data_IF_630341806137
#
_entry.id   IF_630341806137
#
_cell.length_a   1.000
_cell.length_b   1.000
_cell.length_c   1.000
_cell.angle_alpha   90.00
_cell.angle_beta   90.00
_cell.angle_gamma   90.00
#
_symmetry.space_group_name_H-M   'P 1'
#
loop_
_entity.id
_entity.type
_entity.pdbx_description
1 polymer ?
#
# COMPACT_ATOMS: atom_id res chain seq x y z
N UNK A 1 -13.72 13.68 -8.05
CA UNK A 1 -13.03 12.46 -8.54
C UNK A 1 -13.98 11.15 -7.86
N UNK A 2 -14.09 10.38 -8.44
CA UNK A 2 -14.32 8.57 -7.62
C UNK A 2 -12.99 8.08 -6.89
N UNK A 3 -13.05 7.57 -5.54
CA UNK A 3 -12.31 7.09 -5.11
C UNK A 3 -12.75 5.23 -4.80
N UNK A 4 -11.68 4.45 -4.89
CA UNK A 4 -11.91 3.08 -5.40
C UNK A 4 -11.74 2.09 -3.89
N UNK A 5 -10.64 2.95 -3.04
CA UNK A 5 -11.21 2.66 -1.78
C UNK A 5 -10.17 3.60 -0.88
N UNK A 6 -10.79 3.32 0.70
CA UNK A 6 -10.49 4.55 1.63
C UNK A 6 -9.27 3.51 2.62
N UNK A 7 -8.28 4.08 2.68
CA UNK A 7 -7.14 2.92 3.59
C UNK A 7 -6.87 3.52 4.83
N UNK A 8 -7.60 3.01 5.84
CA UNK A 8 -7.40 3.35 7.05
C UNK A 8 -6.11 2.96 7.92
N UNK A 9 -5.35 4.06 8.13
CA UNK A 9 -3.74 3.61 8.64
C UNK A 9 -3.78 3.39 10.26
N UNK A 10 -2.54 2.69 10.90
CA UNK A 10 -2.66 2.39 12.64
C UNK A 10 -3.66 3.01 13.33
N UNK A 11 -4.36 4.23 13.42
CA UNK A 11 -5.37 5.01 14.58
C UNK A 11 -6.73 4.45 14.37
N UNK A 12 -6.27 3.20 13.37
CA UNK A 12 -8.20 2.60 14.11
C UNK A 12 -8.39 1.72 15.04
N UNK A 13 -6.88 1.56 15.52
CA UNK A 13 -6.98 0.94 16.74
C UNK A 13 -6.61 1.94 17.29
N UNK A 14 -6.10 1.44 19.01
CA UNK A 14 -5.60 2.06 19.86
C UNK A 14 -4.31 2.08 19.68
N UNK A 15 -3.56 2.88 19.98
CA UNK A 15 -1.76 3.58 19.57
C UNK A 15 -1.21 3.95 20.80
N UNK A 16 -1.92 3.75 22.05
CA UNK A 16 -1.36 4.53 22.95
C UNK A 16 -1.58 4.11 24.39
N UNK A 17 -1.83 2.55 24.05
CA UNK A 17 -3.07 1.95 25.24
C UNK A 17 -1.62 0.89 25.63
N UNK A 18 -2.13 0.60 26.78
CA UNK A 18 -1.45 -0.19 27.88
C UNK A 18 0.53 -0.91 27.84
N UNK A 19 0.34 -1.89 27.40
CA UNK A 19 2.00 -1.90 27.17
C UNK A 19 2.54 -2.35 26.08
N UNK A 20 2.33 -2.15 25.00
CA UNK A 20 3.05 -1.78 23.50
C UNK A 20 3.67 -1.05 23.50
N UNK A 21 4.78 -1.10 23.00
CA UNK A 21 6.58 -1.39 23.36
C UNK A 21 6.57 -0.09 22.25
N UNK A 22 5.66 -0.25 21.00
CA UNK A 22 5.44 0.85 20.11
C UNK A 22 4.30 1.93 19.64
N UNK A 23 3.57 0.96 20.11
CA UNK A 23 2.09 1.56 19.75
C UNK A 23 1.15 1.27 18.09
N UNK A 24 1.73 0.53 17.70
CA UNK A 24 1.66 0.12 16.33
C UNK A 24 1.09 -0.86 15.68
N UNK A 25 1.41 -2.35 16.56
CA UNK A 25 0.43 -3.39 16.64
C UNK A 25 -1.08 -3.33 17.19
N UNK A 26 -2.29 -3.58 16.91
CA UNK A 26 -3.35 -3.35 17.62
C UNK A 26 -4.86 -4.18 16.48
N UNK A 27 -5.74 -4.77 17.38
CA UNK A 27 -6.80 -5.23 17.01
C UNK A 27 -7.52 -5.27 17.64
N UNK A 28 -8.08 -3.86 17.97
CA UNK A 28 -9.68 -3.23 18.39
C UNK A 28 -9.66 -2.33 18.01
N UNK A 29 -10.86 -1.76 17.70
CA UNK A 29 -11.14 -0.54 17.45
C UNK A 29 -11.17 0.58 18.08
N UNK A 30 -10.05 1.64 17.98
CA UNK A 30 -10.44 2.70 18.46
C UNK A 30 -11.73 3.86 18.27
N UNK A 31 -12.63 3.64 19.74
CA UNK A 31 -13.98 4.21 19.66
C UNK A 31 -13.62 5.93 19.79
N UNK A 32 -12.92 6.38 19.95
CA UNK A 32 -12.43 7.71 19.86
C UNK A 32 -12.82 8.76 18.62
N UNK A 33 -12.10 7.96 17.62
CA UNK A 33 -12.03 8.58 16.03
C UNK A 33 -12.91 7.37 15.58
N UNK A 34 -13.37 5.96 15.88
CA UNK A 34 -14.71 5.41 15.11
C UNK A 34 -15.22 4.91 15.71
N UNK A 35 -16.43 6.11 16.60
CA UNK A 35 -17.44 5.53 17.53
C UNK A 35 -18.25 4.27 16.99
N UNK A 36 -18.53 3.98 15.65
CA UNK A 36 -19.44 3.21 15.01
C UNK A 36 -18.59 2.59 13.77
N UNK A 37 -17.71 1.75 13.92
CA UNK A 37 -17.04 1.04 12.84
C UNK A 37 -18.12 0.74 11.65
N UNK A 38 -18.67 0.04 12.12
CA UNK A 38 -20.04 -0.92 10.66
C UNK A 38 -20.72 0.13 10.14
N UNK A 39 -21.18 1.17 10.27
CA UNK A 39 -21.76 2.58 10.09
C UNK A 39 -20.84 3.07 9.17
N UNK A 40 -19.62 3.51 9.54
CA UNK A 40 -18.46 3.79 8.91
C UNK A 40 -18.11 3.21 7.46
N UNK A 41 -18.69 1.99 7.59
CA UNK A 41 -17.88 0.94 6.21
C UNK A 41 -18.99 0.99 5.79
N UNK A 42 -20.18 0.58 5.95
CA UNK A 42 -21.38 0.70 5.31
C UNK A 42 -21.67 2.26 4.56
N UNK A 43 -21.26 3.18 5.10
CA UNK A 43 -21.27 4.67 4.39
C UNK A 43 -20.44 4.40 3.30
N UNK A 44 -19.22 3.83 3.36
CA UNK A 44 -18.02 4.66 2.61
C UNK A 44 -18.77 3.39 1.37
N UNK A 45 -19.02 2.23 1.62
CA UNK A 45 -19.45 1.16 0.98
C UNK A 45 -21.04 1.67 -0.15
N UNK A 46 -21.98 2.04 0.47
CA UNK A 46 -22.79 3.04 0.12
C UNK A 46 -22.48 3.82 -0.79
N UNK A 47 -21.03 4.43 -0.67
CA UNK A 47 -20.55 5.35 -2.01
C UNK A 47 -20.11 4.46 -3.55
N UNK A 48 -19.80 3.33 -3.00
CA UNK A 48 -18.83 2.12 -3.81
C UNK A 48 -17.33 2.51 -3.34
N UNK A 49 -16.89 2.84 -2.42
CA UNK A 49 -15.73 2.83 -1.63
C UNK A 49 -15.36 1.89 -1.11
N UNK A 50 -13.92 0.64 -1.25
CA UNK A 50 -13.90 -0.67 -0.30
C UNK A 50 -13.34 0.34 0.66
N UNK A 51 -12.80 -0.36 1.47
CA UNK A 51 -12.23 -0.49 3.37
C UNK A 51 -10.99 -1.28 3.42
N UNK A 52 -9.78 -0.64 3.65
CA UNK A 52 -8.88 -1.60 4.18
C UNK A 52 -8.71 -1.08 5.55
N UNK A 53 -7.89 -1.43 6.43
CA UNK A 53 -7.08 -1.86 7.61
C UNK A 53 -5.52 -1.69 7.45
N UNK A 54 -5.06 -1.02 8.08
CA UNK A 54 -3.85 -1.22 8.60
C UNK A 54 -2.84 -2.01 9.42
N UNK A 55 -1.99 -2.98 9.10
CA UNK A 55 -1.69 -4.18 10.11
C UNK A 55 -0.12 -3.93 10.18
N UNK A 56 0.72 -3.82 11.08
CA UNK A 56 1.71 -4.05 12.10
C UNK A 56 1.89 -5.26 13.18
N UNK A 57 1.59 -6.89 12.55
CA UNK A 57 1.08 -7.71 13.47
C UNK A 57 2.19 -8.12 14.53
N UNK A 58 4.00 -7.75 14.50
CA UNK A 58 4.98 -8.00 14.79
C UNK A 58 4.64 -8.19 16.41
N UNK A 59 4.09 -7.35 16.73
CA UNK A 59 4.11 -7.37 18.74
C UNK A 59 3.34 -8.31 19.36
N UNK A 60 2.66 -8.78 18.19
CA UNK A 60 1.76 -10.23 18.89
C UNK A 60 0.03 -9.53 19.25
N UNK A 61 -0.45 -10.09 20.32
CA UNK A 61 -1.93 -9.63 20.68
C UNK A 61 -1.74 -9.41 22.18
N UNK A 62 -2.04 -7.65 22.59
CA UNK A 62 -1.85 -7.59 23.78
C UNK A 62 -2.95 -7.87 25.01
N UNK A 63 -2.78 -7.49 26.41
CA UNK A 63 -3.95 -7.86 27.06
C UNK A 63 -5.56 -6.84 27.38
N UNK A 64 -4.70 -5.72 26.10
CA UNK A 64 -5.85 -4.73 26.34
C UNK A 64 -6.82 -5.25 25.05
N UNK A 65 -6.62 -5.89 24.47
CA UNK A 65 -7.16 -6.33 22.92
C UNK A 65 -8.40 -7.35 23.28
N UNK A 66 -9.58 -6.49 22.76
CA UNK A 66 -10.75 -7.72 22.94
C UNK A 66 -10.50 -9.03 22.34
N UNK A 67 -9.63 -9.80 21.70
CA UNK A 67 -9.35 -10.72 21.04
C UNK A 67 -8.09 -11.23 21.66
N UNK A 68 -8.14 -10.64 22.74
CA UNK A 68 -6.72 -11.53 23.64
C UNK A 68 -6.32 -12.95 24.72
N UNK A 69 -8.19 -12.85 25.52
CA UNK A 69 -8.41 -14.02 26.18
C UNK A 69 -8.45 -14.95 24.99
N UNK A 70 -9.42 -14.97 23.96
CA UNK A 70 -9.57 -16.40 23.15
C UNK A 70 -7.86 -16.74 22.03
N UNK A 71 -7.14 -16.04 22.06
CA UNK A 71 -5.80 -15.51 21.61
C UNK A 71 -4.72 -16.57 22.43
N UNK A 72 -4.43 -16.30 23.55
CA UNK A 72 -4.15 -16.71 24.81
C UNK A 72 -4.71 -18.39 25.27
N UNK A 73 -5.98 -18.38 24.94
CA UNK A 73 -6.24 -20.08 25.57
C UNK A 73 -5.98 -20.59 24.40
N UNK A 74 -5.88 -20.18 23.23
CA UNK A 74 -5.42 -21.17 22.29
C UNK A 74 -3.79 -21.61 21.82
N UNK A 75 -3.32 -20.52 22.30
CA UNK A 75 -2.09 -20.42 22.29
C UNK A 75 -1.14 -21.03 23.76
N UNK A 76 -2.04 -21.64 24.74
CA UNK A 76 -1.71 -21.79 26.07
C UNK A 76 -1.09 -20.96 27.04
N UNK A 77 -1.27 -19.76 27.01
CA UNK A 77 -1.13 -18.59 27.54
C UNK A 77 -2.31 -18.66 28.60
N UNK A 78 -1.33 -18.69 30.18
CA UNK A 78 -2.58 -18.08 31.19
C UNK A 78 -3.20 -16.91 31.11
N UNK A 79 -4.36 -16.43 30.65
CA UNK A 79 -4.48 -14.92 30.23
C UNK A 79 -4.73 -13.78 31.31
N UNK A 80 -5.09 -14.67 33.12
CA UNK A 80 -4.44 -14.35 34.30
C UNK A 80 -3.19 -13.52 34.18
N UNK A 81 -2.24 -14.37 33.62
CA UNK A 81 -0.14 -13.70 33.61
C UNK A 81 -0.46 -12.58 32.91
N UNK A 82 -1.15 -11.91 32.42
CA UNK A 82 -1.27 -10.49 31.29
C UNK A 82 -0.36 -10.94 30.67
N UNK A 83 0.81 -11.66 30.04
CA UNK A 83 1.89 -11.95 28.99
C UNK A 83 1.02 -11.74 27.95
N UNK A 84 1.68 -10.79 26.65
CA UNK A 84 1.13 -10.64 25.19
C UNK A 84 1.04 -12.15 24.77
N UNK A 85 0.17 -12.34 23.86
CA UNK A 85 0.56 -13.72 22.92
C UNK A 85 1.62 -13.31 22.09
N UNK A 86 2.71 -14.05 21.87
CA UNK A 86 4.29 -13.48 20.66
C UNK A 86 3.11 -14.11 19.15
N UNK A 87 3.63 -13.00 18.58
CA UNK A 87 3.82 -13.14 17.18
C UNK A 87 4.30 -14.34 16.01
N UNK A 88 3.77 -15.34 15.84
CA UNK A 88 4.17 -16.31 15.32
C UNK A 88 3.11 -16.84 14.11
N UNK A 89 3.82 -16.34 12.78
CA UNK A 89 2.85 -16.58 11.44
C UNK A 89 3.24 -18.00 10.83
N UNK A 90 4.52 -18.69 11.41
CA UNK A 90 5.17 -19.94 11.18
C UNK A 90 4.97 -20.76 12.26
N UNK A 91 3.58 -20.59 13.26
CA UNK A 91 3.20 -22.12 13.83
C UNK A 91 1.78 -22.13 13.09
N UNK A 92 1.52 -22.74 13.06
CA UNK A 92 0.40 -23.17 12.09
C UNK A 92 -0.92 -22.78 12.79
N UNK A 93 -1.25 -23.21 14.44
CA UNK A 93 -2.12 -23.09 15.43
C UNK A 93 -2.43 -21.56 15.34
N UNK A 94 -1.15 -20.64 15.31
CA UNK A 94 -1.32 -19.11 15.80
C UNK A 94 -1.68 -18.87 14.16
N UNK A 95 -1.31 -19.45 12.98
CA UNK A 95 -1.89 -18.90 12.03
C UNK A 95 -3.20 -18.75 11.86
N UNK A 96 -4.10 -19.85 12.34
CA UNK A 96 -5.24 -20.19 12.38
C UNK A 96 -6.20 -19.14 13.20
N UNK A 97 -4.80 -19.14 14.34
CA UNK A 97 -5.92 -18.12 15.27
C UNK A 97 -5.74 -16.73 14.72
N UNK A 98 -4.74 -16.55 13.88
CA UNK A 98 -4.84 -14.93 13.43
C UNK A 98 -5.68 -14.77 13.02
N UNK A 99 -6.07 -15.82 11.33
CA UNK A 99 -7.27 -15.08 10.85
C UNK A 99 -8.54 -15.05 11.31
N UNK A 100 -9.12 -16.85 12.06
CA UNK A 100 -10.52 -16.86 12.45
C UNK A 100 -10.74 -15.56 12.97
N UNK A 101 -9.74 -15.12 14.23
CA UNK A 101 -10.20 -14.56 15.41
C UNK A 101 -10.21 -12.75 15.19
N UNK A 102 -8.72 -12.66 14.53
CA UNK A 102 -8.44 -11.04 14.38
C UNK A 102 -8.42 -10.66 13.40
N UNK A 103 -8.91 -11.41 12.06
CA UNK A 103 -9.36 -10.77 10.68
C UNK A 103 -10.86 -11.30 10.38
N UNK A 104 -11.19 -11.95 10.43
CA UNK A 104 -12.69 -13.15 9.80
C UNK A 104 -13.57 -11.94 10.60
N UNK A 105 -13.50 -11.61 11.85
CA UNK A 105 -14.73 -10.67 12.49
C UNK A 105 -14.89 -9.23 11.65
N UNK A 106 -13.64 -8.68 11.40
CA UNK A 106 -13.61 -7.44 10.82
C UNK A 106 -14.09 -7.33 9.24
N UNK A 107 -13.55 -8.47 8.64
CA UNK A 107 -14.05 -9.03 7.21
C UNK A 107 -15.42 -9.06 6.85
N UNK A 108 -16.16 -9.60 8.04
CA UNK A 108 -17.73 -9.91 8.35
C UNK A 108 -18.04 -8.80 8.49
N UNK A 109 -17.46 -7.45 9.22
CA UNK A 109 -18.51 -5.78 9.53
C UNK A 109 -18.25 -5.23 8.19
N UNK A 110 -17.03 -6.13 7.01
CA UNK A 110 -16.96 -5.40 5.49
C UNK A 110 -15.40 -4.63 5.74
N UNK A 111 -14.69 -4.68 6.12
CA UNK A 111 -13.49 -4.64 5.84
C UNK A 111 -13.09 -5.62 4.53
N UNK A 112 -12.78 -5.04 3.32
CA UNK A 112 -12.57 -5.74 2.17
C UNK A 112 -11.41 -6.16 1.64
N UNK A 113 -9.47 -5.58 2.08
CA UNK A 113 -8.68 -6.29 2.39
C UNK A 113 -8.04 -5.49 3.53
N UNK A 114 -6.62 -6.14 3.26
CA UNK A 114 -5.52 -5.32 4.45
C UNK A 114 -4.51 -5.13 4.08
N UNK A 115 -3.63 -4.27 4.64
CA UNK A 115 -2.43 -3.59 4.66
C UNK A 115 -1.20 -3.77 5.34
N UNK A 116 -0.81 -4.85 5.23
CA UNK A 116 0.70 -5.04 5.64
C UNK A 116 1.66 -4.10 5.59
N UNK A 117 1.79 -3.45 6.60
CA UNK A 117 2.81 -2.18 7.07
C UNK A 117 3.87 -2.69 7.47
N UNK A 118 4.55 -3.69 7.37
CA UNK A 118 5.79 -4.54 7.96
C UNK A 118 7.15 -3.91 8.17
N UNK A 119 7.81 -3.30 9.35
CA UNK A 119 9.09 -2.70 9.22
C UNK A 119 9.80 -3.40 10.43
N UNK A 120 9.47 -4.66 10.59
CA UNK A 120 10.10 -5.61 11.97
C UNK A 120 10.61 -6.64 11.80
N UNK A 121 11.32 -6.40 10.75
CA UNK A 121 12.54 -6.77 10.35
C UNK A 121 12.32 -8.40 9.53
N UNK A 122 13.09 -9.21 9.12
CA UNK A 122 13.20 -10.52 8.36
C UNK A 122 13.57 -11.90 9.26
N UNK A 123 13.60 -11.81 10.41
CA UNK A 123 13.74 -13.42 11.18
C UNK A 123 11.85 -13.62 11.77
N UNK A 124 12.42 -15.13 11.40
CA UNK A 124 10.83 -15.97 12.00
C UNK A 124 11.99 -16.96 13.05
N UNK A 125 10.77 -18.28 13.48
CA UNK A 125 11.87 -19.61 14.28
C UNK A 125 11.86 -20.33 13.34
N UNK A 126 11.16 -20.25 12.32
CA UNK A 126 11.22 -20.62 10.90
C UNK A 126 13.06 -20.36 10.22
N UNK A 127 13.97 -20.98 10.64
CA UNK A 127 15.15 -20.24 9.77
C UNK A 127 15.25 -20.55 8.35
N UNK A 128 15.30 -19.07 7.33
CA UNK A 128 15.20 -18.90 6.32
C UNK A 128 13.87 -18.39 6.01
N UNK A 129 12.73 -18.33 6.76
CA UNK A 129 11.86 -17.88 6.33
C UNK A 129 11.54 -16.31 6.68
N UNK A 130 10.49 -15.44 6.04
CA UNK A 130 10.94 -14.41 5.76
C UNK A 130 9.58 -14.51 6.38
N UNK A 131 9.22 -13.95 7.41
CA UNK A 131 7.74 -13.51 8.24
C UNK A 131 6.58 -13.12 7.37
N UNK A 132 7.19 -11.68 6.69
CA UNK A 132 6.37 -10.51 5.40
C UNK A 132 5.53 -11.48 4.39
N UNK A 133 6.95 -12.05 3.69
CA UNK A 133 6.47 -13.27 2.50
C UNK A 133 5.85 -14.07 2.59
N UNK A 134 5.67 -15.37 3.91
CA UNK A 134 5.00 -15.68 4.48
C UNK A 134 3.38 -15.22 4.87
N UNK A 135 3.45 -13.84 5.58
CA UNK A 135 2.21 -13.11 5.76
C UNK A 135 1.53 -12.77 4.74
N UNK A 136 2.28 -12.18 3.50
CA UNK A 136 1.61 -12.03 2.38
C UNK A 136 1.11 -13.45 1.61
N UNK A 137 1.83 -14.15 1.80
CA UNK A 137 0.84 -15.11 1.18
C UNK A 137 -0.09 -15.61 1.71
N UNK A 138 0.05 -15.91 3.13
CA UNK A 138 -1.04 -16.49 3.84
C UNK A 138 -2.29 -15.57 3.79
N UNK A 139 -2.39 -14.04 3.72
CA UNK A 139 -3.29 -13.07 3.46
C UNK A 139 -3.97 -13.22 2.10
N UNK A 140 -2.91 -13.51 0.89
CA UNK A 140 -3.86 -13.45 -0.22
C UNK A 140 -4.40 -14.53 -0.15
N UNK A 141 -3.99 -15.91 0.18
CA UNK A 141 -5.39 -16.78 -0.27
C UNK A 141 -6.07 -16.93 0.97
N UNK A 142 -6.25 -16.26 2.14
CA UNK A 142 -7.49 -16.09 3.32
C UNK A 142 -8.50 -15.75 2.27
N UNK A 143 -7.80 -14.52 2.00
CA UNK A 143 -8.71 -13.37 1.38
C UNK A 143 -9.88 -13.90 0.17
N UNK A 144 -9.21 -14.93 -0.52
CA UNK A 144 -9.97 -15.46 -1.23
C UNK A 144 -10.60 -16.78 -1.04
N UNK A 145 -10.21 -17.36 0.08
CA UNK A 145 -11.16 -18.59 1.11
C UNK A 145 -12.55 -19.31 0.40
N UNK A 146 -13.57 -18.20 0.39
CA UNK A 146 -14.61 -17.76 -0.19
C UNK A 146 -15.02 -18.36 -1.65
N UNK A 147 -14.10 -18.55 -2.68
CA UNK A 147 -14.14 -18.59 -3.92
C UNK A 147 -14.77 -17.66 -4.81
N UNK A 148 -15.10 -16.55 -4.01
CA UNK A 148 -15.75 -15.55 -4.85
C UNK A 148 -15.27 -13.99 -4.35
N UNK A 149 -14.50 -13.68 -3.59
CA UNK A 149 -13.31 -12.41 -3.41
C UNK A 149 -12.18 -13.26 -4.39
N UNK A 150 -12.28 -11.96 -5.14
CA UNK A 150 -10.68 -12.17 -5.91
C UNK A 150 -9.73 -11.50 -5.03
N UNK A 151 -8.35 -12.77 -4.66
CA UNK A 151 -7.38 -12.38 -3.69
C UNK A 151 -6.51 -11.18 -4.04
N UNK A 152 -6.64 -10.15 -3.38
CA UNK A 152 -5.12 -9.18 -3.38
C UNK A 152 -4.91 -8.86 -1.48
N UNK A 153 -4.13 -8.32 -1.91
CA UNK A 153 -3.52 -8.12 -0.69
C UNK A 153 -2.64 -6.42 -0.81
N UNK A 154 -2.39 -5.35 0.08
CA UNK A 154 -1.23 -4.37 -0.20
C UNK A 154 -0.72 -4.21 0.96
N UNK A 155 0.81 -4.27 0.65
CA UNK A 155 2.02 -4.84 1.38
C UNK A 155 3.22 -4.37 1.16
N UNK A 156 3.87 -4.10 1.77
CA UNK A 156 5.26 -3.67 1.68
C UNK A 156 5.68 -4.92 1.04
N UNK A 157 7.28 -4.68 0.17
CA UNK A 157 7.64 -5.54 -0.66
C UNK A 157 8.32 -6.93 0.71
N UNK A 158 8.49 -7.95 0.16
CA UNK A 158 8.86 -9.17 0.66
C UNK A 158 10.02 -9.95 0.09
N UNK A 159 10.82 -9.58 -0.89
CA UNK A 159 11.89 -9.91 -1.91
C UNK A 159 11.38 -10.64 -3.25
N UNK A 160 11.91 -11.81 -3.72
CA UNK A 160 11.68 -12.37 -4.80
C UNK A 160 10.31 -12.80 -4.95
N UNK A 161 9.72 -13.34 -5.95
CA UNK A 161 8.86 -13.98 -5.85
C UNK A 161 7.22 -13.27 -5.17
N UNK A 162 7.07 -12.12 -4.65
CA UNK A 162 6.90 -11.34 -3.95
C UNK A 162 5.43 -10.94 -4.85
N UNK A 163 5.87 -10.66 -6.05
CA UNK A 163 4.62 -10.27 -7.34
C UNK A 163 3.35 -11.23 -7.51
N UNK A 164 3.70 -12.33 -6.82
CA UNK A 164 2.08 -13.49 -6.75
C UNK A 164 1.15 -12.83 -5.68
N UNK A 165 1.24 -11.99 -5.14
CA UNK A 165 0.81 -11.77 -4.03
C UNK A 165 0.28 -9.93 -4.45
N UNK A 166 0.04 -9.30 -5.24
CA UNK A 166 -0.07 -7.86 -5.52
C UNK A 166 -0.80 -7.25 -4.52
N UNK A 167 -0.92 -5.82 -3.90
CA UNK A 167 -0.09 -4.80 -4.55
C UNK A 167 1.14 -4.55 -3.23
N UNK A 168 2.30 -3.99 -4.03
CA UNK A 168 3.19 -3.44 -3.20
C UNK A 168 3.34 -2.01 -2.84
N UNK A 169 3.83 -1.71 -2.23
CA UNK A 169 4.12 -0.14 -1.94
C UNK A 169 5.42 0.56 -1.54
N UNK A 170 5.92 1.73 -1.76
CA UNK A 170 7.10 1.88 -1.80
C UNK A 170 7.56 2.15 0.13
N UNK A 171 6.43 3.01 0.64
CA UNK A 171 6.52 3.48 2.07
C UNK A 171 7.29 4.54 2.46
N UNK A 172 7.20 5.41 3.02
CA UNK A 172 7.90 6.11 3.80
C UNK A 172 9.27 7.06 3.16
N UNK A 173 8.35 7.84 1.85
CA UNK A 173 9.10 8.46 0.94
C UNK A 173 9.60 9.66 1.20
N UNK A 174 10.79 9.83 1.34
CA UNK A 174 10.83 11.51 1.78
C UNK A 174 10.12 12.39 0.69
N UNK A 175 9.69 13.62 1.31
CA UNK A 175 9.42 14.74 0.26
C UNK A 175 10.40 15.57 -0.35
N UNK A 176 10.63 15.52 -1.74
CA UNK A 176 11.79 15.45 -2.27
C UNK A 176 11.36 15.28 -3.79
N UNK A 177 12.27 16.54 -4.36
CA UNK A 177 12.58 16.07 -6.21
C UNK A 177 13.56 14.73 -6.50
N UNK A 178 14.47 14.47 -5.36
CA UNK A 178 15.23 13.01 -5.56
C UNK A 178 14.55 11.76 -5.29
N UNK A 179 13.75 12.03 -4.53
CA UNK A 179 12.32 11.16 -4.06
C UNK A 179 11.36 11.06 -5.39
N UNK A 180 11.22 11.69 -6.34
CA UNK A 180 10.55 12.25 -7.56
C UNK A 180 11.26 11.44 -8.59
N UNK A 181 12.42 11.85 -8.57
CA UNK A 181 13.38 11.45 -10.10
C UNK A 181 13.77 9.58 -9.88
N UNK A 182 14.03 9.00 -8.34
CA UNK A 182 14.08 8.07 -8.31
C UNK A 182 12.78 7.23 -8.79
N UNK A 183 11.62 7.22 -8.44
CA UNK A 183 10.06 6.53 -8.74
C UNK A 183 9.84 6.20 -10.02
N UNK A 184 10.24 6.78 -11.42
CA UNK A 184 10.19 6.01 -12.36
C UNK A 184 11.26 4.91 -12.99
N UNK A 185 12.05 5.04 -12.76
CA UNK A 185 13.45 4.00 -12.62
C UNK A 185 12.95 2.65 -11.57
N UNK A 186 12.69 3.19 -10.64
CA UNK A 186 12.34 1.74 -10.03
C UNK A 186 11.47 1.47 -10.35
N UNK A 187 10.04 1.82 -10.84
CA UNK A 187 8.94 1.40 -10.91
C UNK A 187 8.61 0.92 -12.52
N UNK A 188 9.73 1.09 -13.28
CA UNK A 188 9.87 0.25 -14.87
C UNK A 188 11.17 -0.25 -14.30
N UNK A 189 11.73 -0.88 -13.31
CA UNK A 189 12.76 -2.02 -13.40
C UNK A 189 12.19 -2.82 -12.38
N UNK A 190 11.28 -2.53 -11.33
CA UNK A 190 10.42 -3.83 -10.96
C UNK A 190 9.56 -4.96 -11.94
N UNK A 191 9.33 -4.31 -13.03
CA UNK A 191 8.62 -5.01 -13.91
C UNK A 191 10.29 -6.22 -14.65
N UNK A 192 11.04 -5.99 -14.54
CA UNK A 192 12.11 -6.87 -14.37
C UNK A 192 12.08 -8.43 -13.51
N UNK A 193 11.39 -8.51 -12.71
CA UNK A 193 11.25 -9.06 -11.36
C UNK A 193 9.57 -9.66 -11.41
N UNK A 194 9.51 -9.07 -12.36
CA UNK A 194 7.66 -9.46 -12.20
C UNK A 194 6.56 -8.56 -11.27
N UNK A 195 7.39 -7.59 -10.72
CA UNK A 195 6.86 -6.82 -9.77
C UNK A 195 6.15 -5.44 -10.55
N UNK A 196 4.95 -5.86 -10.93
CA UNK A 196 4.23 -4.86 -11.84
C UNK A 196 3.17 -4.00 -11.32
N UNK A 197 2.70 -4.40 -9.79
CA UNK A 197 1.80 -3.51 -9.22
C UNK A 197 2.55 -2.96 -7.90
N UNK A 198 2.66 -1.80 -8.09
CA UNK A 198 3.49 -0.83 -7.65
C UNK A 198 2.86 0.55 -7.14
N UNK A 199 2.64 0.79 -5.63
CA UNK A 199 1.95 1.96 -5.11
C UNK A 199 2.81 2.67 -4.59
N UNK A 200 2.86 4.30 -5.47
CA UNK A 200 3.58 5.59 -4.51
C UNK A 200 2.92 5.96 -3.46
N UNK A 201 3.66 6.74 -2.66
CA UNK A 201 3.12 7.68 -1.84
C UNK A 201 3.28 9.08 -2.33
N UNK A 202 2.12 9.05 -3.27
CA UNK A 202 2.21 10.68 -4.37
C UNK A 202 1.91 11.80 -3.73
N UNK A 203 2.89 12.59 -4.05
CA UNK A 203 3.53 13.68 -2.84
C UNK A 203 4.86 13.45 -2.08
N UNK A 204 4.94 11.94 -1.62
CA UNK A 204 6.05 12.01 -0.82
C UNK A 204 5.36 11.99 0.76
N UNK A 205 5.82 11.17 1.80
CA UNK A 205 5.28 10.72 3.37
C UNK A 205 5.58 11.76 3.78
N UNK A 206 6.78 11.75 4.05
CA UNK A 206 7.50 12.52 5.62
C UNK A 206 8.89 13.15 5.02
N UNK A 207 8.86 14.11 6.14
CA UNK A 207 10.27 14.93 6.02
C UNK A 207 10.13 15.35 4.89
N UNK A 208 11.62 16.28 4.77
CA UNK A 208 11.57 17.18 3.67
C UNK A 208 10.81 18.41 3.43
N UNK A 209 10.51 19.13 2.14
CA UNK A 209 10.23 20.77 1.93
C UNK A 209 8.68 20.26 1.02
N UNK A 210 7.40 20.50 1.67
CA UNK A 210 6.37 20.57 1.21
C UNK A 210 6.52 21.85 -0.36
N UNK A 211 6.44 21.07 -1.28
CA UNK A 211 5.58 22.69 -2.54
C UNK A 211 4.89 22.32 -3.75
N UNK A 212 4.24 22.75 -3.94
CA UNK A 212 3.10 23.14 -4.77
C UNK A 212 3.52 22.45 -6.26
N UNK A 213 4.87 22.45 -6.11
CA UNK A 213 5.16 22.23 -8.19
C UNK A 213 5.91 20.66 -7.59
N UNK A 214 6.50 20.67 -6.92
CA UNK A 214 6.64 19.04 -6.28
C UNK A 214 5.45 18.13 -6.01
N UNK A 215 4.30 18.57 -5.52
CA UNK A 215 3.01 17.54 -5.23
C UNK A 215 2.61 17.57 -6.84
N UNK A 216 2.38 18.56 -7.75
CA UNK A 216 2.00 18.62 -9.03
C UNK A 216 2.39 17.59 -9.60
N UNK A 217 4.10 17.46 -9.63
CA UNK A 217 4.69 16.75 -10.64
C UNK A 217 4.33 15.18 -10.27
N UNK A 218 4.53 15.28 -8.45
CA UNK A 218 3.79 13.77 -8.40
C UNK A 218 2.78 13.53 -8.94
N UNK A 219 2.18 14.10 -8.93
CA UNK A 219 0.20 13.78 -9.10
C UNK A 219 0.31 13.44 -10.63
N UNK A 220 1.05 14.19 -11.17
CA UNK A 220 1.20 13.95 -13.14
C UNK A 220 2.17 12.60 -13.12
N UNK A 221 3.37 12.33 -12.46
CA UNK A 221 3.66 10.87 -12.12
C UNK A 221 2.89 9.51 -11.54
N UNK A 222 1.89 10.29 -11.10
CA UNK A 222 1.06 9.30 -10.47
C UNK A 222 -0.07 8.91 -11.27
N UNK A 223 -0.64 9.49 -12.32
CA UNK A 223 -1.37 9.34 -14.02
C UNK A 223 -1.29 8.06 -13.70
N UNK A 224 0.71 7.67 -14.28
CA UNK A 224 1.33 6.59 -15.51
C UNK A 224 1.90 6.27 -14.49
N UNK A 225 1.08 5.56 -13.14
CA UNK A 225 1.83 4.54 -12.16
C UNK A 225 0.69 3.65 -12.27
N UNK A 226 1.39 2.22 -12.04
CA UNK A 226 0.55 1.14 -11.76
C UNK A 226 -0.68 1.60 -10.50
N UNK A 227 -0.79 2.17 -9.54
CA UNK A 227 -1.31 2.59 -8.34
C UNK A 227 -1.41 3.95 -7.82
N UNK A 228 -2.24 4.75 -8.25
CA UNK A 228 -2.21 6.38 -7.52
C UNK A 228 -2.78 5.82 -6.72
N UNK A 229 -2.47 6.65 -5.58
CA UNK A 229 -2.66 6.40 -3.56
C UNK A 229 -1.71 7.95 -3.16
N UNK A 230 -2.89 8.77 -2.70
CA UNK A 230 -2.59 9.91 -1.72
C UNK A 230 -2.45 9.44 -0.64
N UNK A 231 -1.01 9.80 -0.31
CA UNK A 231 -0.82 9.46 1.35
C UNK A 231 0.62 10.06 2.23
N UNK A 232 0.44 10.37 2.87
CA UNK A 232 1.29 11.21 3.83
C UNK A 232 1.51 10.59 4.89
N UNK A 233 2.55 10.68 6.11
CA UNK A 233 2.51 10.84 7.50
C UNK A 233 0.97 11.86 7.83
N UNK A 234 0.77 11.72 9.21
CA UNK A 234 -0.07 12.49 10.37
C UNK A 234 0.64 14.21 10.61
N UNK A 235 0.84 14.76 9.55
CA UNK A 235 1.37 16.02 9.71
C UNK A 235 0.59 17.28 8.97
N UNK A 236 0.22 18.10 9.71
CA UNK A 236 -0.73 19.05 9.59
C UNK A 236 -0.21 19.99 8.65
N UNK A 237 1.36 20.06 8.00
CA UNK A 237 1.82 20.74 6.50
C UNK A 237 2.01 19.85 5.14
N UNK A 238 1.24 18.29 5.62
CA UNK A 238 1.53 17.49 4.49
C UNK A 238 0.25 17.58 3.47
N UNK A 239 -0.06 18.30 2.98
CA UNK A 239 -1.08 18.32 1.78
C UNK A 239 -1.28 17.42 0.49
N UNK A 240 -2.21 16.56 0.68
CA UNK A 240 -2.09 15.67 -0.55
C UNK A 240 -3.45 15.93 -1.44
N UNK A 241 -4.92 16.67 -0.94
CA UNK A 241 -5.68 16.81 -1.40
C UNK A 241 -5.53 17.80 -2.27
N UNK A 242 -6.14 17.60 -3.69
CA UNK A 242 -5.95 18.28 -4.98
C UNK A 242 -6.51 19.62 -4.82
N UNK A 243 -6.95 19.86 -3.91
CA UNK A 243 -7.70 21.26 -3.66
C UNK A 243 -7.50 21.95 -2.71
N UNK A 244 -6.06 21.47 -2.12
CA UNK A 244 -5.61 22.38 -0.73
C UNK A 244 -4.58 22.95 -1.17
N UNK A 245 -4.27 23.18 -2.61
CA UNK A 245 -3.34 23.81 -3.37
C UNK A 245 -3.83 25.43 -3.62
N UNK A 246 -2.87 26.14 -3.95
CA UNK A 246 -3.10 27.62 -4.79
C UNK A 246 -3.95 27.29 -6.31
N UNK A 247 -4.62 27.61 -6.58
CA UNK A 247 -5.05 28.23 -8.10
C UNK A 247 -4.31 27.55 -9.07
N UNK A 248 -3.09 27.74 -9.02
CA UNK A 248 -2.31 27.07 -10.45
C UNK A 248 -1.82 25.44 -10.21
N UNK A 249 -1.97 25.35 -8.77
CA UNK A 249 -1.55 23.84 -8.96
C UNK A 249 -2.53 23.16 -8.48
N UNK A 250 -3.65 23.35 -7.86
CA UNK A 250 -5.01 22.84 -8.19
C UNK A 250 -5.79 22.48 -9.35
N UNK A 251 -5.54 23.39 -10.46
CA UNK A 251 -6.53 23.28 -11.80
C UNK A 251 -5.88 21.85 -12.25
N UNK A 252 -4.24 22.58 -12.52
CA UNK A 252 -3.46 21.28 -13.45
C UNK A 252 -3.81 20.00 -12.14
N UNK A 253 -3.56 19.97 -11.15
CA UNK A 253 -3.58 18.81 -10.42
C UNK A 253 -4.90 17.34 -10.81
N UNK A 254 -6.13 18.61 -10.46
CA UNK A 254 -7.12 17.71 -11.15
C UNK A 254 -7.81 17.34 -12.18
N UNK A 255 -6.77 18.16 -13.06
CA UNK A 255 -6.77 17.58 -14.53
C UNK A 255 -6.23 16.44 -14.53
N UNK A 256 -5.23 16.43 -14.10
CA UNK A 256 -4.12 14.95 -13.98
C UNK A 256 -4.82 13.80 -13.33
N UNK A 257 -5.96 14.40 -11.91
CA UNK A 257 -6.86 12.84 -12.00
C UNK A 257 -8.18 12.65 -12.43
N UNK A 258 -8.57 13.49 -13.66
CA UNK A 258 -9.30 13.50 -14.24
C UNK A 258 -8.19 12.29 -15.26
N UNK A 259 -7.58 12.72 -16.31
CA UNK A 259 -7.23 11.95 -17.05
C UNK A 259 -6.63 10.67 -16.75
N UNK A 260 -6.33 10.27 -15.37
CA UNK A 260 -6.24 8.94 -14.41
C UNK A 260 -7.34 8.11 -14.62
N UNK A 261 -8.64 8.94 -14.56
CA UNK A 261 -10.21 8.50 -14.57
C UNK A 261 -10.65 7.49 -16.30
N UNK A 262 -9.89 8.68 -16.72
CA UNK A 262 -9.99 8.29 -18.64
C UNK A 262 -9.08 7.29 -18.54
N UNK A 263 -8.59 7.00 -18.33
CA UNK A 263 -7.95 6.00 -18.60
C UNK A 263 -7.91 4.34 -18.11
N UNK A 264 -8.53 4.24 -17.25
CA UNK A 264 -9.38 3.32 -16.62
C UNK A 264 -9.31 1.84 -17.52
N UNK A 265 -10.26 2.31 -18.61
CA UNK A 265 -10.71 1.21 -19.36
C UNK A 265 -9.67 0.42 -19.99
N UNK A 266 -8.21 1.57 -20.29
CA UNK A 266 -6.82 1.15 -20.93
C UNK A 266 -6.05 0.34 -19.70
N UNK A 267 -6.19 0.87 -18.62
CA UNK A 267 -5.45 0.34 -17.65
C UNK A 267 -6.20 -0.80 -17.15
N UNK A 268 -7.08 -0.74 -17.61
CA UNK A 268 -7.74 -2.55 -16.89
C UNK A 268 -7.35 -3.57 -18.21
N UNK A 269 -7.49 -3.27 -19.16
CA UNK A 269 -7.05 -4.01 -20.20
C UNK A 269 -5.42 -4.29 -20.06
N UNK A 270 -4.79 -3.41 -19.68
CA UNK A 270 -3.22 -4.17 -19.62
C UNK A 270 -3.06 -4.73 -18.09
N UNK A 271 -4.03 -4.47 -16.98
CA UNK A 271 -3.97 -5.56 -16.27
C UNK A 271 -4.96 -6.79 -16.73
N UNK A 272 -5.58 -7.18 -17.42
CA UNK A 272 -5.74 -8.32 -17.87
C UNK A 272 -4.43 -9.04 -19.19
N UNK A 273 -4.00 -8.13 -19.70
CA UNK A 273 -2.88 -9.01 -20.40
C UNK A 273 -1.66 -8.86 -19.32
N UNK A 274 -1.59 -8.28 -17.95
CA UNK A 274 -0.69 -8.56 -16.75
C UNK A 274 -1.09 -10.32 -16.30
N UNK A 275 -2.35 -9.98 -15.93
CA UNK A 275 -2.69 -11.49 -15.61
C UNK A 275 -3.00 -13.14 -16.80
N UNK A 276 -2.35 -12.54 -17.63
CA UNK A 276 -2.93 -13.81 -18.99
C UNK A 276 -1.22 -13.97 -19.27
N UNK A 277 -0.30 -13.13 -19.73
CA UNK A 277 0.72 -12.85 -20.26
C UNK A 277 1.95 -12.72 -19.56
N UNK A 278 1.80 -12.23 -18.09
CA UNK A 278 2.67 -11.61 -16.82
C UNK A 278 3.41 -10.51 -17.61
N UNK A 279 2.51 -9.84 -18.17
CA UNK A 279 3.44 -8.25 -18.76
C UNK A 279 2.88 -7.22 -18.40
N UNK A 280 4.02 -6.71 -16.83
CA UNK A 280 3.77 -5.55 -16.46
C UNK A 280 3.01 -4.20 -17.01
N UNK A 281 1.70 -3.56 -15.97
CA UNK A 281 1.53 -2.39 -17.21
C UNK A 281 2.77 -1.37 -17.57
N UNK A 282 3.68 -1.19 -16.51
CA UNK A 282 4.89 -0.40 -16.36
C UNK A 282 6.06 -1.52 -16.82
N UNK A 283 6.95 -0.70 -17.82
CA UNK A 283 7.76 -1.63 -18.33
C UNK A 283 9.26 -0.55 -18.97
N UNK A 284 10.29 -1.03 -19.07
CA UNK A 284 11.34 -0.31 -19.02
C UNK A 284 11.53 -0.39 -20.82
N UNK A 285 12.08 1.16 -21.13
CA UNK A 285 11.59 1.25 -22.85
C UNK A 285 12.71 -0.18 -23.92
N UNK A 286 13.18 -0.96 -23.18
CA UNK A 286 14.66 -1.76 -23.66
C UNK A 286 13.52 -3.20 -23.89
N UNK A 287 11.70 -3.34 -23.13
CA UNK A 287 11.23 -4.62 -23.85
C UNK A 287 11.23 -4.82 -24.87
N UNK A 288 10.77 -3.55 -25.19
CA UNK A 288 10.12 -3.52 -26.69
C UNK A 288 11.76 -3.12 -27.73
N UNK A 289 12.36 -2.72 -27.13
CA UNK A 289 13.67 -2.13 -28.32
C UNK A 289 14.92 -2.48 -27.66
N UNK A 290 15.06 -3.98 -27.60
CA UNK A 290 16.50 -4.61 -26.67
C UNK A 290 17.77 -4.10 -27.48
N UNK A 291 17.38 -4.06 -28.73
CA UNK A 291 18.75 -3.47 -29.68
C UNK A 291 18.96 -2.45 -29.78
N UNK A 292 18.58 -1.19 -28.97
CA UNK A 292 18.68 0.08 -28.50
C UNK A 292 19.58 0.41 -27.58
N UNK A 293 20.51 0.95 -27.51
CA UNK A 293 21.82 1.42 -27.09
C UNK A 293 20.55 2.18 -26.06
N UNK A 294 20.00 3.69 -26.67
CA UNK A 294 19.23 4.42 -25.94
C UNK A 294 18.05 4.32 -25.54
N UNK A 295 17.53 3.32 -25.31
CA UNK A 295 16.75 2.32 -24.66
C UNK A 295 17.19 2.64 -23.04
N UNK A 296 18.38 2.00 -22.72
CA UNK A 296 18.80 1.62 -21.41
C UNK A 296 19.10 2.99 -21.11
N UNK A 297 19.38 4.26 -21.98
CA UNK A 297 20.01 5.06 -20.79
C UNK A 297 18.89 6.18 -20.60
N UNK A 298 17.43 5.77 -20.49
CA UNK A 298 16.78 6.36 -20.04
C UNK A 298 16.07 6.29 -19.16
N UNK A 299 16.33 6.25 -17.94
CA UNK A 299 15.74 5.78 -16.57
C UNK A 299 14.64 6.44 -15.97
N UNK A 300 13.96 7.50 -16.12
CA UNK A 300 12.84 8.52 -16.20
C UNK A 300 12.17 7.71 -17.47
N UNK A 301 12.18 7.57 -17.88
CA UNK A 301 10.88 7.08 -19.41
C UNK A 301 10.75 5.39 -19.52
N UNK A 302 9.41 5.37 -19.63
CA UNK A 302 8.95 4.09 -19.66
C UNK A 302 7.71 4.03 -20.43
N UNK A 303 7.52 2.49 -21.07
CA UNK A 303 6.44 1.99 -21.52
C UNK A 303 5.19 2.28 -20.42
N UNK A 304 3.78 2.74 -20.72
CA UNK A 304 2.46 2.86 -19.43
C UNK A 304 1.67 1.71 -20.85
N UNK A 305 1.71 0.35 -20.59
CA UNK A 305 0.74 -0.48 -21.14
C UNK A 305 1.61 -0.65 -22.25
N UNK A 306 1.01 -0.74 -23.52
CA UNK A 306 1.38 -1.27 -25.53
C UNK A 306 1.52 -0.11 -26.26
N UNK A 307 0.90 1.21 -25.76
CA UNK A 307 0.53 2.32 -26.51
C UNK A 307 1.38 3.93 -26.01
N UNK A 308 1.70 4.12 -24.85
CA UNK A 308 1.65 5.28 -24.35
C UNK A 308 3.41 4.97 -23.80
N UNK A 309 4.29 6.35 -23.87
CA UNK A 309 4.99 5.99 -23.35
C UNK A 309 5.43 7.51 -22.42
N UNK A 310 5.09 7.08 -21.13
CA UNK A 310 5.51 8.75 -20.16
C UNK A 310 6.59 8.77 -19.66
N UNK A 311 6.92 10.37 -19.53
CA UNK A 311 8.23 10.44 -19.27
C UNK A 311 7.47 11.77 -18.54
N UNK A 312 7.88 11.66 -17.09
CA UNK A 312 7.37 12.81 -15.97
C UNK A 312 8.50 13.27 -16.27
N UNK A 313 8.34 15.19 -15.50
CA UNK A 313 8.78 15.78 -15.15
C UNK A 313 9.55 15.76 -13.57
N UNK A 314 10.69 15.46 -13.68
CA UNK A 314 11.12 15.18 -12.05
C UNK A 314 12.13 16.19 -11.40
N UNK A 315 11.75 16.97 -11.79
CA UNK A 315 12.94 18.69 -11.57
C UNK A 315 12.04 19.37 -11.32
N UNK A 316 12.78 20.51 -11.07
CA UNK A 316 11.91 21.71 -10.47
C UNK A 316 12.15 22.16 -12.18
N UNK A 317 10.88 23.36 -12.38
CA UNK A 317 11.18 23.97 -13.52
C UNK A 317 11.90 25.07 -14.39
N UNK A 318 12.23 25.51 -12.72
CA UNK A 318 13.34 26.43 -13.15
C UNK A 318 15.04 26.06 -13.63
N UNK A 319 15.19 24.79 -12.94
CA UNK A 319 16.31 23.84 -13.79
C UNK A 319 16.33 23.38 -15.04
N UNK A 320 14.93 23.25 -15.50
CA UNK A 320 14.52 22.73 -16.91
C UNK A 320 14.87 23.90 -17.48
N UNK A 321 14.53 25.06 -17.23
CA UNK A 321 14.74 26.38 -18.16
C UNK A 321 16.31 26.80 -17.91
N UNK A 322 16.82 26.42 -16.97
CA UNK A 322 18.30 26.98 -17.23
C UNK A 322 18.22 28.10 -15.70
N UNK A 323 17.01 28.47 -15.50
CA UNK A 323 17.06 29.65 -13.99
C UNK A 323 17.67 29.20 -12.52
#
# INVERSE_FOLDING_TARGET
TPLAAYIVDMDWHGTSTGNQPVGWTGYTWNKELFPDPARFIAWLHGKGIRTALNLHPADGVFPHETQYQQMADIMGIDPASQDPVPFDISDPRFAEAYFNILHHPFEDDGVDFWWMDWQQGTQSRMKGLDPLWWLNHLHFYDLGRDGRTRPFIFSRWGGLGNHRYPIGFSGDTVVSWASLAFQPYFTATAANVGYGWWSHDIGGHMWGIEEGELYLRWAQFGVFSPILRLHSSNNPYSERRPWGWSADITGPACDALRLRHALIPYIYTMAQRNAQDGIPLVTPLYYSHPECDEAYHCPQEYWFGSELIAAPFVAPRSLALGL
#
